data_IF_605722672678
#
_entry.id   IF_605722672678
#
_cell.length_a   1.000
_cell.length_b   1.000
_cell.length_c   1.000
_cell.angle_alpha   90.00
_cell.angle_beta   90.00
_cell.angle_gamma   90.00
#
_symmetry.space_group_name_H-M   'P 1'
#
loop_
_entity.id
_entity.type
_entity.pdbx_description
1 polymer ?
#
# COMPACT_ATOMS: atom_id res chain seq x y z
N UNK A 1 -9.85 9.81 -25.75
CA UNK A 1 -8.24 9.61 -24.58
C UNK A 1 -8.93 10.57 -23.57
N UNK A 2 -8.55 9.41 -22.41
CA UNK A 2 -9.03 10.18 -20.75
C UNK A 2 -8.07 10.94 -19.86
N UNK A 3 -8.18 11.88 -19.88
CA UNK A 3 -6.42 12.61 -19.32
C UNK A 3 -5.69 12.12 -18.30
N UNK A 4 -4.81 12.20 -18.13
CA UNK A 4 -4.23 11.66 -16.68
C UNK A 4 -4.04 12.21 -15.61
N UNK A 5 -4.73 13.15 -15.41
CA UNK A 5 -5.83 14.03 -14.62
C UNK A 5 -6.99 13.03 -14.09
N UNK A 6 -7.76 13.09 -14.80
CA UNK A 6 -8.99 12.31 -14.35
C UNK A 6 -8.82 11.04 -13.68
N UNK A 7 -8.03 10.14 -14.50
CA UNK A 7 -7.48 9.09 -14.01
C UNK A 7 -7.55 9.22 -12.45
N UNK A 8 -6.20 9.94 -12.45
CA UNK A 8 -5.66 10.36 -10.95
C UNK A 8 -7.19 10.43 -9.61
N UNK A 9 -8.19 11.75 -10.23
CA UNK A 9 -9.00 11.99 -9.61
C UNK A 9 -10.24 10.33 -9.32
N UNK A 10 -10.31 9.82 -10.32
CA UNK A 10 -11.23 8.67 -10.60
C UNK A 10 -10.56 7.58 -9.40
N UNK A 11 -9.60 6.86 -9.58
CA UNK A 11 -8.60 6.30 -8.75
C UNK A 11 -8.84 7.08 -6.98
N UNK A 12 -8.76 8.15 -7.10
CA UNK A 12 -8.93 8.77 -5.30
C UNK A 12 -10.13 8.27 -4.97
N UNK A 13 -11.30 8.65 -5.89
CA UNK A 13 -12.60 8.66 -5.25
C UNK A 13 -12.96 7.09 -4.99
N UNK A 14 -12.55 5.80 -5.62
CA UNK A 14 -12.34 4.78 -5.69
C UNK A 14 -11.84 4.34 -4.51
N UNK A 15 -10.51 4.79 -4.14
CA UNK A 15 -10.07 4.52 -2.40
C UNK A 15 -11.06 4.89 -1.67
N UNK A 16 -11.35 5.86 -1.42
CA UNK A 16 -12.39 6.91 -0.46
C UNK A 16 -13.83 6.16 -0.23
N UNK A 17 -14.17 5.26 -1.54
CA UNK A 17 -15.28 4.54 -1.49
C UNK A 17 -15.11 3.27 -0.97
N UNK A 18 -14.00 2.88 -0.87
CA UNK A 18 -13.61 1.10 -0.43
C UNK A 18 -13.39 1.11 1.04
N UNK A 19 -12.20 2.77 1.43
CA UNK A 19 -12.27 2.90 2.87
C UNK A 19 -13.00 3.13 2.89
N UNK A 20 -14.54 3.94 3.29
CA UNK A 20 -15.76 4.04 3.68
C UNK A 20 -16.41 3.25 3.97
N UNK A 21 -16.72 2.19 2.44
CA UNK A 21 -17.49 1.13 2.63
C UNK A 21 -16.67 -0.20 3.77
N UNK A 22 -15.44 -0.32 4.07
CA UNK A 22 -15.11 -1.08 4.87
C UNK A 22 -15.26 -0.43 6.57
N UNK A 23 -14.93 0.72 6.72
CA UNK A 23 -15.21 1.59 7.83
C UNK A 23 -16.44 1.10 8.56
N UNK A 24 -18.01 1.65 7.74
CA UNK A 24 -18.55 1.33 7.62
C UNK A 24 -18.97 -0.11 8.15
N UNK A 25 -18.65 -1.08 7.21
CA UNK A 25 -19.04 -2.68 7.60
C UNK A 25 -18.07 -3.41 9.12
N UNK A 26 -17.05 -2.99 9.30
CA UNK A 26 -16.41 -3.47 10.65
C UNK A 26 -15.85 -2.30 11.56
N UNK A 27 -16.29 -1.06 11.44
CA UNK A 27 -15.52 -0.16 12.66
C UNK A 27 -13.95 0.17 12.33
N UNK A 28 -13.13 -0.30 11.49
CA UNK A 28 -12.11 -0.29 11.66
C UNK A 28 -11.39 -0.83 10.17
N UNK A 29 -10.50 -0.13 9.47
CA UNK A 29 -9.49 -0.03 8.38
C UNK A 29 -8.29 0.35 8.04
N UNK A 30 -7.53 -0.12 7.46
CA UNK A 30 -6.04 -0.36 7.73
C UNK A 30 -5.68 0.07 6.06
N UNK A 31 -4.71 1.28 5.57
CA UNK A 31 -3.97 1.78 4.66
C UNK A 31 -2.60 1.54 4.95
N UNK A 32 -2.15 0.72 3.60
CA UNK A 32 -1.07 1.11 3.42
C UNK A 32 -0.26 2.55 3.15
N UNK A 33 0.56 2.98 3.84
CA UNK A 33 1.07 4.55 2.59
C UNK A 33 2.72 4.00 2.62
N UNK A 34 3.33 4.56 1.32
CA UNK A 34 4.14 4.25 0.23
C UNK A 34 5.52 5.38 1.31
N UNK A 35 6.44 5.26 1.22
CA UNK A 35 7.40 6.61 2.24
C UNK A 35 7.55 7.53 0.94
N UNK A 36 6.83 8.96 1.03
CA UNK A 36 6.92 10.33 0.12
C UNK A 36 7.66 11.30 1.09
N UNK A 37 8.49 12.02 0.60
CA UNK A 37 8.20 13.36 1.33
C UNK A 37 7.04 14.28 1.87
N UNK A 38 5.97 14.28 0.60
CA UNK A 38 4.45 14.87 0.66
C UNK A 38 3.70 14.30 1.73
N UNK A 39 3.97 12.72 1.97
CA UNK A 39 3.62 12.30 3.71
C UNK A 39 4.15 13.18 4.77
N UNK A 40 3.04 13.85 5.25
CA UNK A 40 4.12 14.49 6.89
C UNK A 40 3.13 13.56 7.49
N UNK A 41 4.04 13.23 8.80
CA UNK A 41 3.27 12.73 9.71
C UNK A 41 3.80 13.43 10.98
N UNK A 42 3.22 14.72 11.21
CA UNK A 42 3.59 15.63 12.12
C UNK A 42 5.30 15.81 12.76
N UNK A 43 5.55 16.43 13.83
CA UNK A 43 7.40 16.17 13.90
C UNK A 43 7.59 14.94 14.27
N UNK A 44 7.00 13.47 14.06
CA UNK A 44 8.12 12.36 14.08
C UNK A 44 8.41 11.87 12.92
N UNK A 45 8.21 12.40 11.59
CA UNK A 45 7.91 11.66 10.64
C UNK A 45 8.39 10.05 10.12
N UNK A 46 8.97 9.64 9.45
CA UNK A 46 8.94 8.38 9.04
C UNK A 46 10.38 8.05 9.54
N UNK A 47 10.08 6.54 10.38
CA UNK A 47 10.89 5.81 10.99
C UNK A 47 12.01 5.29 9.77
N UNK A 48 12.94 4.92 10.05
CA UNK A 48 14.24 4.03 9.36
C UNK A 48 13.33 2.88 8.31
N UNK A 49 12.98 1.86 9.17
CA UNK A 49 12.20 1.29 8.42
C UNK A 49 11.48 1.16 7.84
N UNK A 50 9.91 1.93 8.26
CA UNK A 50 9.03 2.75 7.87
C UNK A 50 9.52 3.49 6.24
N UNK A 51 10.75 4.02 5.96
CA UNK A 51 11.00 5.14 4.99
C UNK A 51 11.78 3.84 4.00
N UNK A 52 12.11 2.48 4.31
CA UNK A 52 11.57 1.44 3.27
C UNK A 52 10.82 0.33 2.55
N UNK A 53 10.07 0.37 3.89
CA UNK A 53 8.85 -0.31 3.70
C UNK A 53 7.26 0.37 3.48
N UNK A 54 7.19 1.75 3.75
CA UNK A 54 6.19 2.41 4.06
C UNK A 54 5.72 2.19 5.44
N UNK A 55 4.40 2.84 5.47
CA UNK A 55 3.54 2.31 7.04
C UNK A 55 2.32 2.44 6.50
N UNK A 56 2.18 1.58 7.66
CA UNK A 56 0.65 0.81 8.02
C UNK A 56 -0.13 1.73 9.17
N UNK A 57 -1.35 2.56 9.07
CA UNK A 57 -1.98 3.28 9.15
C UNK A 57 -3.55 3.04 9.36
N UNK A 58 -3.83 2.69 10.65
CA UNK A 58 -5.38 1.89 11.25
C UNK A 58 -6.25 3.32 11.41
N UNK A 59 -7.13 3.19 10.91
CA UNK A 59 -8.53 4.16 11.14
C UNK A 59 -9.67 3.39 11.62
N UNK A 60 -10.75 4.04 13.07
CA UNK A 60 -11.44 3.56 12.99
C UNK A 60 -12.51 4.72 12.97
N UNK A 61 -14.23 4.61 13.25
CA UNK A 61 -14.98 5.22 13.12
C UNK A 61 -14.84 6.45 14.53
N UNK A 62 -14.14 6.26 15.41
CA UNK A 62 -14.01 7.22 16.49
C UNK A 62 -12.84 8.12 16.13
N UNK A 63 -12.25 7.78 15.19
CA UNK A 63 -11.28 9.02 15.51
C UNK A 63 -11.76 10.44 14.51
N UNK A 64 -10.89 11.32 14.55
CA UNK A 64 -10.71 12.43 14.15
C UNK A 64 -10.17 12.59 12.53
N UNK A 65 -10.46 12.36 11.40
CA UNK A 65 -10.30 12.08 9.96
C UNK A 65 -11.17 12.93 9.07
N UNK A 66 -10.54 13.38 7.94
CA UNK A 66 -11.37 14.04 6.73
C UNK A 66 -10.58 13.80 5.52
N UNK A 67 -11.47 12.80 4.71
CA UNK A 67 -10.89 12.80 3.15
C UNK A 67 -11.16 13.74 2.21
N UNK A 68 -10.29 14.24 1.75
CA UNK A 68 -10.33 15.26 0.85
C UNK A 68 -9.79 14.86 -0.34
N UNK A 69 -10.28 15.85 -1.53
CA UNK A 69 -9.88 15.41 -2.78
C UNK A 69 -8.46 15.34 -3.18
N UNK A 70 -7.63 15.55 -2.33
CA UNK A 70 -5.85 15.51 -2.24
C UNK A 70 -5.65 14.14 -1.73
N UNK A 71 -6.53 13.87 -0.62
CA UNK A 71 -5.82 12.81 0.23
C UNK A 71 -6.30 12.46 1.70
N UNK A 72 -5.86 11.96 2.82
CA UNK A 72 -6.67 12.36 4.09
C UNK A 72 -5.61 12.91 4.98
N UNK A 73 -6.12 13.80 5.73
CA UNK A 73 -5.87 14.64 6.78
C UNK A 73 -6.47 14.20 7.52
N UNK A 74 -5.59 13.72 9.53
CA UNK A 74 -5.77 13.14 10.67
C UNK A 74 -4.89 13.03 11.62
N UNK A 75 -5.45 13.00 12.89
CA UNK A 75 -4.58 13.02 13.59
C UNK A 75 -4.48 11.81 14.64
N UNK A 76 -3.45 11.16 14.66
CA UNK A 76 -3.18 9.52 14.86
C UNK A 76 -2.14 9.85 15.63
N UNK A 77 -2.41 8.29 16.85
CA UNK A 77 -1.37 8.11 17.82
C UNK A 77 -0.01 7.50 17.14
N UNK A 78 1.07 7.74 17.72
CA UNK A 78 2.06 6.95 17.33
C UNK A 78 2.96 7.22 18.83
N UNK A 79 2.71 6.01 19.56
CA UNK A 79 3.40 5.35 20.98
C UNK A 79 2.57 6.57 22.06
N UNK A 80 3.34 7.67 22.66
CA UNK A 80 2.57 8.35 23.26
C UNK A 80 2.29 9.65 23.25
N UNK A 81 2.88 10.08 21.53
CA UNK A 81 2.42 11.42 20.83
C UNK A 81 0.99 11.19 19.89
N UNK A 82 -0.28 12.24 19.91
CA UNK A 82 -0.85 12.48 18.89
C UNK A 82 0.04 13.62 17.68
N UNK A 83 0.06 13.00 16.09
CA UNK A 83 0.73 13.66 15.15
C UNK A 83 -0.62 13.87 14.30
N UNK A 84 -0.35 15.20 14.08
CA UNK A 84 -1.27 15.43 12.50
C UNK A 84 -0.57 15.17 10.84
N UNK A 85 -1.14 14.27 10.52
CA UNK A 85 -0.94 13.57 9.67
C UNK A 85 -1.50 13.91 8.25
N UNK A 86 -1.05 14.16 7.24
CA UNK A 86 -1.33 14.70 6.01
C UNK A 86 -0.77 13.68 4.60
N UNK A 87 -1.48 12.98 3.88
CA UNK A 87 -1.38 11.71 3.73
C UNK A 87 -1.80 12.03 2.11
N UNK A 88 -1.09 12.12 0.92
CA UNK A 88 -1.38 12.27 -0.17
C UNK A 88 -2.23 11.25 -0.98
N UNK A 89 -3.00 11.10 -1.91
CA UNK A 89 -3.60 9.92 -2.52
C UNK A 89 -3.32 9.19 -3.31
N UNK A 90 -1.67 9.75 -3.62
CA UNK A 90 -0.57 9.42 -4.83
C UNK A 90 0.27 8.08 -4.36
N UNK A 91 0.23 8.13 -2.48
CA UNK A 91 1.22 7.54 -1.43
C UNK A 91 0.25 6.56 -0.87
N UNK A 92 -0.95 6.60 -0.94
CA UNK A 92 -2.11 5.62 -0.32
C UNK A 92 -1.89 4.52 -1.58
N UNK A 93 -1.10 3.14 -1.16
CA UNK A 93 -0.93 2.24 -1.87
C UNK A 93 -2.07 1.11 -1.91
N UNK A 94 -2.82 1.32 -0.55
CA UNK A 94 -3.71 -0.21 -0.73
C UNK A 94 -4.46 0.54 0.62
N UNK A 95 -5.81 -0.31 0.69
CA UNK A 95 -6.75 -0.52 2.02
C UNK A 95 -7.07 -1.22 2.07
N UNK A 96 -6.80 -1.84 3.05
CA UNK A 96 -7.27 -3.34 3.60
C UNK A 96 -8.20 -3.66 4.88
N UNK A 97 -8.44 -4.70 4.97
CA UNK A 97 -9.36 -4.89 6.51
C UNK A 97 -8.61 -6.64 6.53
N UNK A 98 -8.21 -6.85 7.82
CA UNK A 98 -7.96 -8.07 8.75
C UNK A 98 -9.53 -8.91 8.45
N UNK A 99 -10.33 -8.25 8.69
CA UNK A 99 -11.74 -8.71 9.65
C UNK A 99 -12.48 -9.37 8.34
N UNK A 100 -12.53 -8.43 6.76
CA UNK A 100 -13.18 -8.76 6.04
C UNK A 100 -12.09 -9.81 5.25
N UNK A 101 -10.60 -10.10 5.61
CA UNK A 101 -9.75 -10.80 4.28
C UNK A 101 -9.90 -10.25 3.36
N UNK A 102 -9.80 -8.83 2.89
CA UNK A 102 -10.12 -8.09 1.91
C UNK A 102 -9.06 -6.66 2.02
N UNK A 103 -8.52 -6.37 0.37
CA UNK A 103 -7.75 -5.56 -0.19
C UNK A 103 -7.94 -5.09 -1.10
N UNK A 104 -7.71 -4.10 -1.36
CA UNK A 104 -7.79 -2.90 -2.27
C UNK A 104 -6.90 -2.81 -2.47
N UNK A 105 -5.81 -2.45 -3.74
CA UNK A 105 -4.21 -2.49 -4.09
C UNK A 105 -4.15 -1.81 -5.40
N UNK A 106 -2.96 -0.40 -5.19
CA UNK A 106 -3.39 0.81 -6.48
C UNK A 106 -2.43 0.73 -6.23
N UNK A 107 -1.49 -0.29 -7.56
CA UNK A 107 0.01 0.27 -7.63
C UNK A 107 0.54 1.37 -8.79
N UNK A 108 1.40 2.36 -8.39
CA UNK A 108 1.62 3.37 -9.03
C UNK A 108 3.11 2.78 -9.91
N UNK A 109 2.61 3.27 -10.98
CA UNK A 109 4.19 3.08 -11.87
C UNK A 109 5.14 4.40 -11.15
N UNK A 110 6.25 3.92 -10.36
CA UNK A 110 7.69 4.93 -10.38
C UNK A 110 8.04 5.17 -11.60
N UNK A 111 8.00 6.90 -11.90
CA UNK A 111 8.66 7.03 -13.03
C UNK A 111 10.23 6.62 -12.65
N UNK A 112 10.67 6.12 -13.06
CA UNK A 112 12.03 5.55 -12.95
C UNK A 112 13.47 5.18 -12.30
N UNK A 113 12.86 4.38 -11.72
CA UNK A 113 13.59 3.05 -10.92
C UNK A 113 13.70 1.93 -11.84
N UNK A 114 14.38 1.62 -13.05
CA UNK A 114 14.83 0.54 -13.51
C UNK A 114 15.63 -0.32 -12.08
N UNK A 115 15.09 -1.34 -11.55
CA UNK A 115 15.43 -1.78 -10.52
C UNK A 115 16.76 -2.70 -11.30
N UNK A 116 18.02 -2.58 -11.31
CA UNK A 116 19.24 -2.58 -11.92
C UNK A 116 19.25 -4.17 -10.95
N UNK A 117 18.52 -4.98 -11.25
CA UNK A 117 18.84 -6.60 -10.55
C UNK A 117 20.28 -6.87 -10.73
N UNK A 118 21.05 -6.41 -9.98
CA UNK A 118 22.56 -7.18 -9.58
C UNK A 118 22.61 -9.06 -9.86
N UNK A 119 22.29 -9.54 -11.10
CA UNK A 119 23.15 -10.48 -11.14
C UNK A 119 23.98 -11.05 -10.85
N UNK A 120 24.20 -11.14 -9.25
CA UNK A 120 25.47 -11.68 -8.53
C UNK A 120 24.96 -12.46 -7.51
N UNK A 121 25.03 -13.87 -7.30
CA UNK A 121 25.03 -15.07 -6.54
C UNK A 121 23.65 -15.79 -7.17
N UNK A 122 24.13 -16.19 -8.28
CA UNK A 122 23.15 -17.61 -8.65
C UNK A 122 24.12 -18.78 -10.07
N UNK A 123 25.59 -18.68 -9.05
CA UNK A 123 26.89 -19.61 -9.64
C UNK A 123 27.65 -19.93 -8.16
N UNK A 124 26.87 -20.83 -8.07
CA UNK A 124 27.47 -22.12 -6.92
C UNK A 124 26.27 -22.91 -6.21
N UNK A 125 25.64 -23.15 -6.39
CA UNK A 125 25.25 -24.68 -5.67
C UNK A 125 24.75 -25.72 -7.29
N UNK A 126 25.83 -26.30 -7.72
CA UNK A 126 25.54 -27.68 -8.66
C UNK A 126 25.95 -28.90 -7.49
N UNK A 127 24.42 -29.14 -7.40
CA UNK A 127 24.56 -30.48 -6.22
C UNK A 127 23.24 -31.39 -6.92
N UNK A 128 23.50 -32.52 -7.46
CA UNK A 128 22.28 -33.39 -8.01
C UNK A 128 20.97 -33.40 -7.53
N UNK A 129 19.83 -33.03 -8.56
CA UNK A 129 18.52 -33.50 -7.79
C UNK A 129 17.72 -34.40 -9.36
N UNK A 130 17.87 -35.57 -9.28
CA UNK A 130 17.50 -36.12 -10.69
C UNK A 130 15.64 -36.33 -10.41
N UNK A 131 15.61 -34.80 -11.10
CA UNK A 131 13.62 -34.74 -11.76
C UNK A 131 13.34 -35.52 -12.93
N UNK A 132 12.65 -36.47 -12.48
CA UNK A 132 12.10 -37.54 -13.50
C UNK A 132 10.66 -36.25 -13.85
N UNK A 133 10.82 -36.18 -15.64
CA UNK A 133 9.61 -35.43 -16.13
C UNK A 133 9.00 -36.88 -16.48
N UNK A 134 7.90 -37.12 -15.82
CA UNK A 134 7.19 -37.99 -16.13
C UNK A 134 5.36 -37.31 -17.25
N UNK A 135 5.54 -37.54 -18.15
CA UNK A 135 4.54 -37.22 -18.89
C UNK A 135 2.99 -37.49 -18.76
N UNK A 136 2.38 -36.78 -18.80
CA UNK A 136 0.93 -36.96 -18.13
C UNK A 136 0.45 -37.11 -19.63
N UNK A 137 0.41 -37.96 -20.26
CA UNK A 137 -0.53 -37.68 -21.86
C UNK A 137 -0.32 -38.89 -22.53
N UNK A 138 -1.27 -39.63 -22.00
CA UNK A 138 -2.75 -40.53 -22.83
C UNK A 138 -3.19 -41.62 -22.06
N UNK A 139 -4.85 -40.98 -21.73
CA UNK A 139 -5.38 -41.89 -21.99
C UNK A 139 -5.97 -42.60 -23.54
N UNK A 140 -5.59 -43.43 -23.67
CA UNK A 140 -6.63 -44.64 -24.26
C UNK A 140 -6.15 -45.88 -24.81
#
# INVERSE_FOLDING_TARGET
MQSRADYKEGLNKLKELVFYKILELVGRVFIIVRYHEDVRIGRRGFLPEEREKGIVLVFNKNMNFTWHDWGIEARLVFGSSTEHCLIPVEHIIGVYSPELNTQFLSLYEEEGKRIEVKEEEKEKVMGEDKVIKVDFKKKS
#
